data_IF_724482171897
#
_entry.id   IF_724482171897
#
_cell.length_a   1.000
_cell.length_b   1.000
_cell.length_c   1.000
_cell.angle_alpha   90.00
_cell.angle_beta   90.00
_cell.angle_gamma   90.00
#
_symmetry.space_group_name_H-M   'P 1'
#
loop_
_entity.id
_entity.type
_entity.pdbx_description
1 polymer ?
#
# COMPACT_ATOMS: atom_id res chain seq x y z
N UNK A 1 8.08 -4.48 -23.87
CA UNK A 1 6.91 -3.53 -22.86
C UNK A 1 6.55 -3.84 -21.99
N UNK A 2 7.06 -3.29 -21.41
CA UNK A 2 6.66 -3.30 -19.39
C UNK A 2 5.10 -3.15 -19.36
N UNK A 3 4.63 -3.76 -18.27
CA UNK A 3 3.24 -3.44 -18.02
C UNK A 3 3.17 -2.10 -17.85
N UNK A 4 3.84 -0.86 -17.43
CA UNK A 4 3.65 -0.14 -17.26
C UNK A 4 3.87 0.41 -18.63
N UNK A 5 3.87 1.10 -19.59
CA UNK A 5 3.99 1.08 -20.85
C UNK A 5 2.62 0.92 -21.51
N UNK A 6 2.54 -0.46 -21.19
CA UNK A 6 1.10 -0.77 -21.50
C UNK A 6 -0.60 -0.38 -21.09
N UNK A 7 -0.07 0.19 -19.75
CA UNK A 7 -1.54 0.22 -18.86
C UNK A 7 -1.42 2.07 -19.47
N UNK A 8 0.03 2.91 -19.23
CA UNK A 8 -0.06 4.27 -19.97
C UNK A 8 -0.76 4.07 -21.64
N UNK A 9 -0.26 3.70 -22.26
CA UNK A 9 -1.05 3.34 -23.58
C UNK A 9 -2.41 3.16 -23.97
N UNK A 10 -2.90 2.14 -22.65
CA UNK A 10 -4.16 2.02 -22.86
C UNK A 10 -5.22 2.88 -22.29
N UNK A 11 -4.91 3.90 -21.14
CA UNK A 11 -4.98 4.66 -20.32
C UNK A 11 -5.30 5.83 -21.38
N UNK A 12 -4.47 6.39 -22.68
CA UNK A 12 -4.82 7.36 -23.01
C UNK A 12 -6.13 7.60 -24.05
N UNK A 13 -6.98 8.74 -23.94
CA UNK A 13 -8.04 8.83 -24.56
C UNK A 13 -7.96 8.68 -25.92
N UNK A 14 -6.73 8.88 -26.56
CA UNK A 14 -7.08 8.96 -28.28
C UNK A 14 -6.88 7.73 -28.58
N UNK A 15 -7.08 6.41 -28.31
CA UNK A 15 -6.60 5.20 -28.63
C UNK A 15 -7.53 4.55 -29.51
N UNK A 16 -7.70 4.30 -30.62
CA UNK A 16 -8.47 3.43 -31.31
C UNK A 16 -8.79 1.97 -31.15
N UNK A 17 -10.44 1.58 -31.27
CA UNK A 17 -10.48 -0.03 -30.99
C UNK A 17 -9.06 -0.79 -31.31
N UNK A 18 -8.60 -0.63 -32.96
CA UNK A 18 -8.00 -1.48 -33.56
C UNK A 18 -6.34 -1.67 -32.60
N UNK A 19 -6.12 -0.44 -32.48
CA UNK A 19 -4.99 0.10 -31.49
C UNK A 19 -5.01 -0.84 -30.20
N UNK A 20 -5.84 -0.52 -29.53
CA UNK A 20 -6.62 -1.21 -27.73
C UNK A 20 -6.30 -2.63 -28.24
N UNK A 21 -7.02 -3.26 -28.91
CA UNK A 21 -7.13 -4.30 -29.03
C UNK A 21 -5.54 -4.99 -29.89
N UNK A 22 -4.70 -4.53 -30.29
CA UNK A 22 -3.24 -4.85 -30.14
C UNK A 22 -2.46 -4.76 -28.91
N UNK A 23 -2.79 -3.55 -28.43
CA UNK A 23 -2.08 -3.53 -26.83
C UNK A 23 -2.53 -4.65 -25.95
N UNK A 24 -3.72 -4.89 -26.35
CA UNK A 24 -3.98 -6.16 -24.89
C UNK A 24 -3.60 -7.42 -25.57
N UNK A 25 -3.41 -7.62 -26.44
CA UNK A 25 -2.79 -8.97 -27.47
C UNK A 25 -1.34 -9.18 -26.85
N UNK A 26 -0.62 -7.82 -26.55
CA UNK A 26 0.80 -8.02 -25.81
C UNK A 26 0.99 -8.51 -24.41
N UNK A 27 -0.31 -8.50 -23.70
CA UNK A 27 -0.34 -8.95 -22.26
C UNK A 27 -0.53 -10.45 -22.35
N UNK A 28 -0.06 -11.24 -21.63
CA UNK A 28 -0.72 -12.92 -21.08
C UNK A 28 -2.02 -12.44 -20.56
N UNK A 29 -2.79 -13.87 -20.90
CA UNK A 29 -4.15 -13.66 -20.48
C UNK A 29 -4.23 -13.47 -19.19
N UNK A 30 -3.49 -13.92 -18.36
CA UNK A 30 -3.46 -13.31 -16.61
C UNK A 30 -3.58 -12.04 -16.61
N UNK A 31 -2.56 -11.53 -17.08
CA UNK A 31 -2.54 -9.93 -16.90
C UNK A 31 -3.20 -8.92 -17.83
N UNK A 32 -3.84 -9.31 -19.04
CA UNK A 32 -5.07 -9.36 -19.42
C UNK A 32 -6.42 -9.06 -18.39
N UNK A 33 -6.73 -10.37 -18.28
CA UNK A 33 -7.62 -10.51 -16.86
C UNK A 33 -7.73 -9.53 -15.78
N UNK A 34 -5.93 -9.51 -14.71
CA UNK A 34 -5.92 -8.44 -13.54
C UNK A 34 -6.01 -7.27 -14.47
N UNK A 35 -5.51 -6.73 -15.96
CA UNK A 35 -6.22 -5.51 -16.31
C UNK A 35 -7.55 -5.31 -16.39
N UNK A 36 -8.26 -6.07 -16.51
CA UNK A 36 -9.89 -5.63 -16.97
C UNK A 36 -10.37 -5.41 -15.86
N UNK A 37 -9.73 -6.29 -14.79
CA UNK A 37 -10.18 -6.42 -13.24
C UNK A 37 -10.40 -4.84 -12.67
N UNK A 38 -8.81 -4.84 -12.63
CA UNK A 38 -8.42 -3.19 -12.69
C UNK A 38 -9.45 -1.63 -13.70
N UNK A 39 -9.80 -1.98 -14.58
CA UNK A 39 -10.60 -0.95 -15.36
C UNK A 39 -12.20 -1.29 -15.15
N UNK A 40 -12.39 -2.27 -13.95
CA UNK A 40 -13.62 -2.75 -13.58
C UNK A 40 -14.00 -1.54 -12.06
N UNK A 41 -12.58 -1.66 -11.53
CA UNK A 41 -12.73 -0.86 -10.01
C UNK A 41 -12.54 0.96 -10.61
N UNK A 42 -13.53 1.28 -10.72
CA UNK A 42 -13.22 2.76 -11.46
C UNK A 42 -12.44 3.61 -10.80
N UNK A 43 -12.75 3.38 -8.82
CA UNK A 43 -11.69 4.65 -8.34
C UNK A 43 -10.18 4.26 -8.07
N UNK A 44 -9.95 3.23 -8.22
CA UNK A 44 -8.77 2.82 -8.01
C UNK A 44 -8.15 3.06 -9.27
N UNK A 45 -8.59 2.83 -10.65
CA UNK A 45 -8.58 3.18 -11.83
C UNK A 45 -8.31 4.68 -11.83
N UNK A 46 -9.13 5.69 -11.44
CA UNK A 46 -8.97 6.90 -11.37
C UNK A 46 -7.48 7.25 -10.72
N UNK A 47 -7.51 6.64 -9.33
CA UNK A 47 -5.98 7.02 -8.57
C UNK A 47 -4.66 6.05 -9.07
N UNK A 48 -5.00 5.39 -10.36
CA UNK A 48 -3.83 5.04 -11.19
C UNK A 48 -3.15 5.96 -12.07
N UNK A 49 -4.67 6.58 -12.88
CA UNK A 49 -4.93 7.52 -13.93
C UNK A 49 -3.76 8.73 -13.41
N UNK A 50 -4.32 9.46 -12.22
CA UNK A 50 -3.55 10.33 -11.91
C UNK A 50 -2.10 10.77 -11.51
N UNK A 51 -1.50 9.04 -11.39
CA UNK A 51 0.29 8.55 -11.53
C UNK A 51 0.44 8.90 -12.91
N UNK A 52 0.19 9.13 -14.31
CA UNK A 52 0.28 9.20 -15.13
C UNK A 52 0.99 10.56 -15.49
N UNK A 53 0.72 11.13 -14.70
CA UNK A 53 1.88 13.04 -14.60
C UNK A 53 3.35 12.73 -14.09
N UNK A 54 3.34 11.12 -13.42
CA UNK A 54 5.05 10.91 -13.45
C UNK A 54 5.87 10.13 -13.89
N UNK A 55 5.90 10.08 -15.34
CA UNK A 55 6.40 9.00 -16.29
C UNK A 55 7.54 7.62 -16.00
N UNK A 56 8.07 8.41 -14.51
CA UNK A 56 8.92 7.48 -14.43
C UNK A 56 8.70 6.31 -13.70
N UNK A 57 7.14 6.67 -12.58
CA UNK A 57 6.58 5.88 -11.83
C UNK A 57 6.09 4.35 -12.62
N UNK A 58 5.74 4.31 -13.47
CA UNK A 58 5.23 3.36 -14.26
C UNK A 58 6.08 2.06 -14.63
N UNK A 59 7.66 1.91 -14.24
CA UNK A 59 8.56 1.04 -14.24
C UNK A 59 8.16 0.09 -13.53
N UNK A 60 7.83 0.69 -11.99
CA UNK A 60 7.23 -0.28 -11.04
C UNK A 60 5.97 -0.82 -11.28
N UNK A 61 4.76 -1.10 -12.26
CA UNK A 61 3.69 -1.64 -12.03
C UNK A 61 4.07 -3.12 -12.96
N UNK A 62 3.25 -3.84 -12.02
CA UNK A 62 3.21 -4.85 -12.00
C UNK A 62 2.20 -5.36 -12.32
N UNK A 63 1.24 -5.83 -13.85
CA UNK A 63 0.48 -5.67 -13.79
C UNK A 63 -0.50 -7.70 -13.21
N UNK A 64 0.69 -8.57 -13.17
CA UNK A 64 0.91 -10.00 -12.62
C UNK A 64 0.33 -10.00 -11.11
N UNK A 65 0.43 -8.80 -9.94
CA UNK A 65 0.10 -9.17 -9.12
C UNK A 65 -1.00 -8.11 -9.03
N UNK A 66 -1.58 -6.93 -9.79
CA UNK A 66 -3.03 -6.46 -9.38
C UNK A 66 -4.14 -7.37 -9.06
N UNK A 67 -4.46 -8.29 -9.35
CA UNK A 67 -5.49 -9.64 -9.14
C UNK A 67 -5.79 -9.31 -7.52
N UNK A 68 -3.96 -10.07 -7.29
CA UNK A 68 -3.92 -10.33 -5.87
C UNK A 68 -4.21 -9.46 -4.59
N UNK A 69 -4.20 -7.94 -4.72
CA UNK A 69 -4.58 -6.94 -4.36
C UNK A 69 -6.03 -6.67 -4.09
N UNK A 70 -6.58 -6.64 -5.47
CA UNK A 70 -7.88 -6.44 -5.50
C UNK A 70 -8.62 -7.45 -4.97
N UNK A 71 -8.10 -8.95 -5.00
CA UNK A 71 -8.93 -10.07 -3.98
C UNK A 71 -8.54 -10.01 -2.54
N UNK A 72 -7.63 -8.77 -2.29
CA UNK A 72 -7.94 -8.32 -0.25
C UNK A 72 -8.85 -7.88 0.28
N UNK A 73 -9.82 -7.21 -0.94
CA UNK A 73 -11.04 -6.43 -0.44
C UNK A 73 -10.58 -5.36 -0.12
N UNK A 74 -9.70 -4.76 0.01
CA UNK A 74 -8.90 -3.19 0.84
C UNK A 74 -9.04 -2.05 0.09
N UNK A 75 -9.73 -1.57 -0.62
CA UNK A 75 -10.04 -0.45 -1.47
C UNK A 75 -9.47 0.49 -1.18
N UNK A 76 -9.63 1.00 0.21
CA UNK A 76 -9.72 2.16 1.05
C UNK A 76 -8.15 2.52 1.14
N UNK A 77 -7.17 1.28 1.48
CA UNK A 77 -5.98 0.90 1.86
C UNK A 77 -5.01 1.63 0.53
N UNK A 78 -6.00 0.59 -0.40
CA UNK A 78 -5.19 0.73 -1.88
C UNK A 78 -4.95 2.37 -2.25
N UNK A 79 -6.28 2.89 -2.21
CA UNK A 79 -6.64 4.17 -2.56
C UNK A 79 -5.64 4.95 -1.98
N UNK A 80 -5.63 4.58 -0.32
CA UNK A 80 -4.91 6.09 0.44
C UNK A 80 -3.20 5.36 0.02
N UNK A 81 -3.11 4.44 -0.37
CA UNK A 81 -1.69 4.34 -0.46
C UNK A 81 -1.08 4.92 -2.08
N UNK A 82 -2.37 4.53 -3.05
CA UNK A 82 -2.18 5.45 -4.52
C UNK A 82 -2.27 7.03 -4.48
N UNK A 83 -3.17 7.46 -3.59
CA UNK A 83 -2.91 9.23 -3.25
C UNK A 83 -1.62 9.41 -2.49
N UNK A 84 -1.02 8.36 -1.49
CA UNK A 84 -0.14 8.88 -0.95
C UNK A 84 1.29 8.98 -1.91
N UNK A 85 0.98 8.11 -2.81
CA UNK A 85 2.55 8.22 -3.75
C UNK A 85 2.05 9.74 -5.03
N UNK A 86 0.74 9.86 -5.21
CA UNK A 86 0.31 11.43 -6.08
C UNK A 86 1.11 12.46 -5.40
N UNK A 87 0.48 12.68 -4.20
CA UNK A 87 0.71 13.61 -3.15
C UNK A 87 2.31 14.23 -3.07
N UNK A 88 2.94 12.69 -2.56
CA UNK A 88 4.69 13.08 -2.44
C UNK A 88 5.25 13.41 -3.67
N UNK A 89 4.71 13.12 -5.04
CA UNK A 89 5.80 12.99 -6.20
C UNK A 89 4.89 14.82 -7.01
N UNK A 90 3.57 14.98 -6.39
CA UNK A 90 3.49 16.35 -6.51
C UNK A 90 3.95 17.89 -5.33
N UNK A 91 4.11 17.36 -4.12
CA UNK A 91 4.72 18.13 -3.61
C UNK A 91 6.81 17.82 -3.57
N UNK A 92 6.81 17.06 -4.14
CA UNK A 92 8.59 16.66 -5.12
C UNK A 92 8.29 18.54 -5.65
N UNK A 93 7.91 17.96 -7.03
CA UNK A 93 8.03 19.05 -8.15
C UNK A 93 6.99 19.83 -8.01
N UNK A 94 6.79 20.74 -6.70
CA UNK A 94 5.93 21.36 -6.37
C UNK A 94 5.14 22.38 -7.32
N UNK A 95 4.09 21.31 -7.54
CA UNK A 95 2.86 21.36 -8.26
C UNK A 95 3.42 21.73 -10.23
N UNK A 96 4.53 21.88 -10.06
CA UNK A 96 4.97 22.09 -11.72
C UNK A 96 4.76 21.20 -12.38
N UNK A 97 3.29 21.04 -13.75
CA UNK A 97 3.75 20.02 -14.33
C UNK A 97 4.88 19.98 -15.39
N UNK A 98 6.24 20.25 -15.91
CA UNK A 98 6.98 20.48 -16.10
C UNK A 98 8.19 19.69 -15.46
N UNK A 99 8.19 20.06 -14.57
CA UNK A 99 9.28 19.36 -13.48
C UNK A 99 8.41 17.72 -12.95
N UNK A 100 7.14 17.78 -12.95
CA UNK A 100 6.36 16.41 -13.15
C UNK A 100 6.49 15.16 -14.28
N UNK A 101 6.63 15.85 -15.09
CA UNK A 101 6.86 14.95 -16.51
C UNK A 101 8.57 15.11 -16.93
N UNK A 102 9.23 15.81 -16.12
CA UNK A 102 11.15 15.47 -16.02
C UNK A 102 11.22 14.52 -14.96
N UNK A 103 10.21 13.45 -14.33
CA UNK A 103 10.24 12.60 -13.19
C UNK A 103 10.56 11.11 -14.10
N UNK A 104 12.01 10.67 -14.60
CA UNK A 104 12.47 9.85 -15.43
C UNK A 104 12.44 8.49 -14.28
N UNK A 105 12.72 7.38 -14.99
CA UNK A 105 12.53 6.16 -14.50
C UNK A 105 14.22 5.90 -13.17
N UNK A 106 15.10 6.75 -13.89
CA UNK A 106 16.41 6.76 -13.13
C UNK A 106 15.99 7.46 -11.79
N UNK A 107 15.03 8.67 -12.07
CA UNK A 107 15.31 9.04 -10.48
C UNK A 107 14.01 8.69 -9.99
N UNK A 108 13.13 7.77 -10.37
CA UNK A 108 12.10 6.77 -9.45
C UNK A 108 13.09 6.02 -8.62
N UNK A 109 14.08 5.20 -9.56
CA UNK A 109 14.64 4.11 -8.69
C UNK A 109 15.52 4.45 -7.78
N UNK A 110 16.18 5.86 -7.95
CA UNK A 110 17.41 6.46 -6.81
C UNK A 110 16.45 6.88 -5.47
N UNK A 111 15.56 7.04 -5.89
CA UNK A 111 14.73 8.06 -4.81
C UNK A 111 14.04 6.99 -4.27
N UNK A 112 13.67 6.03 -4.69
CA UNK A 112 12.31 5.01 -3.99
C UNK A 112 12.55 4.38 -3.02
N UNK A 113 11.95 4.08 -1.38
CA UNK A 113 12.45 4.00 -0.36
C UNK A 113 13.69 4.63 0.52
N UNK A 114 14.11 5.30 0.18
CA UNK A 114 14.58 6.52 0.87
C UNK A 114 13.61 7.22 1.70
N UNK A 115 14.25 7.38 3.16
CA UNK A 115 13.64 8.41 3.83
C UNK A 115 14.54 10.04 4.18
N UNK A 116 14.10 10.73 3.48
CA UNK A 116 15.33 11.70 3.05
C UNK A 116 15.00 12.32 4.42
N UNK A 117 14.54 12.99 4.74
CA UNK A 117 14.40 14.04 6.18
C UNK A 117 15.41 13.55 7.38
N UNK A 118 15.89 11.52 7.00
CA UNK A 118 16.69 11.51 8.33
C UNK A 118 18.22 10.29 7.79
N UNK A 119 17.81 9.17 7.47
CA UNK A 119 18.93 8.44 7.01
C UNK A 119 19.11 8.70 5.81
N UNK A 120 18.69 9.10 4.58
CA UNK A 120 19.44 8.66 3.17
C UNK A 120 19.69 10.48 2.78
N UNK A 121 19.24 11.51 3.15
CA UNK A 121 19.82 12.60 3.35
C UNK A 121 20.71 12.94 2.69
N UNK A 122 21.75 12.86 2.80
CA UNK A 122 23.49 12.72 2.18
C UNK A 122 23.42 11.86 0.56
N UNK A 123 22.88 10.79 0.97
CA UNK A 123 22.81 10.01 -0.43
C UNK A 123 21.89 10.48 -1.82
N UNK A 124 20.50 11.63 -1.55
CA UNK A 124 20.09 11.99 -2.11
C UNK A 124 20.73 13.63 -2.37
N UNK A 125 21.57 14.31 -1.42
CA UNK A 125 22.28 15.11 -1.84
C UNK A 125 23.51 14.67 -3.04
N UNK A 126 24.19 13.63 -2.77
CA UNK A 126 24.82 12.78 -3.37
C UNK A 126 24.40 12.91 -5.05
N UNK A 127 23.24 12.14 -4.91
CA UNK A 127 22.61 11.99 -6.33
C UNK A 127 22.14 13.69 -7.33
N UNK A 128 21.81 14.39 -6.56
CA UNK A 128 21.58 15.39 -7.46
C UNK A 128 22.83 16.60 -7.73
N UNK A 129 23.69 16.29 -6.87
CA UNK A 129 25.54 16.63 -7.02
C UNK A 129 25.90 15.89 -8.70
N UNK A 130 25.84 14.65 -8.28
CA UNK A 130 26.14 13.86 -9.57
C UNK A 130 24.99 14.12 -10.73
N UNK A 131 23.89 15.10 -10.55
CA UNK A 131 22.87 14.34 -11.44
C UNK A 131 22.41 13.19 -12.08
N UNK A 132 22.36 12.40 -11.15
CA UNK A 132 21.78 11.31 -11.02
C UNK A 132 20.37 11.02 -11.39
N UNK A 133 19.75 12.05 -10.84
CA UNK A 133 18.17 12.65 -10.46
C UNK A 133 18.01 13.96 -11.13
N UNK A 134 16.79 13.49 -11.62
CA UNK A 134 16.35 14.86 -12.70
C UNK A 134 17.27 15.35 -14.10
N UNK A 135 17.96 14.31 -14.51
CA UNK A 135 18.67 14.63 -15.44
C UNK A 135 18.62 15.58 -16.08
N UNK A 136 16.82 15.90 -16.68
CA UNK A 136 16.66 17.07 -17.51
C UNK A 136 16.48 18.05 -17.34
N UNK A 137 16.65 18.24 -15.73
CA UNK A 137 16.28 19.53 -15.18
C UNK A 137 17.66 20.53 -14.90
N UNK A 138 18.01 21.27 -16.13
CA UNK A 138 19.55 21.84 -16.16
C UNK A 138 19.14 23.44 -15.33
N UNK A 139 17.75 23.98 -15.28
CA UNK A 139 18.06 24.90 -14.19
C UNK A 139 18.33 25.00 -12.98
N UNK A 140 19.57 25.60 -12.41
CA UNK A 140 19.79 25.43 -11.02
C UNK A 140 18.66 26.01 -9.93
N UNK A 141 17.92 26.84 -10.34
CA UNK A 141 16.98 27.56 -9.18
C UNK A 141 15.79 26.00 -9.34
N UNK A 142 15.71 25.54 -10.24
CA UNK A 142 14.74 24.51 -10.06
C UNK A 142 15.37 23.15 -9.41
N UNK A 143 16.60 22.74 -9.81
CA UNK A 143 17.30 22.02 -8.80
C UNK A 143 17.41 22.07 -7.69
N UNK A 144 17.77 23.03 -7.28
CA UNK A 144 17.85 23.49 -5.27
C UNK A 144 16.31 23.19 -4.80
N UNK A 145 15.43 23.89 -5.22
CA UNK A 145 13.83 23.63 -5.52
C UNK A 145 13.70 22.20 -5.25
N UNK A 146 13.31 21.26 -6.14
CA UNK A 146 13.31 19.70 -5.91
C UNK A 146 14.63 19.20 -4.55
N UNK A 147 15.38 19.65 -4.47
CA UNK A 147 16.51 19.20 -3.74
C UNK A 147 15.59 19.49 -2.37
N UNK A 148 15.74 20.80 -2.27
CA UNK A 148 14.54 21.09 -0.66
C UNK A 148 13.39 20.35 -0.26
N UNK A 149 12.73 20.07 -1.24
CA UNK A 149 11.56 19.92 -1.41
C UNK A 149 11.45 17.91 -0.97
N UNK A 150 11.92 17.51 -1.49
CA UNK A 150 12.51 15.63 -1.17
C UNK A 150 13.23 15.67 -0.10
N UNK A 151 14.03 16.68 0.32
CA UNK A 151 14.77 16.18 1.78
C UNK A 151 13.68 16.97 3.05
N UNK A 152 12.52 17.69 2.65
CA UNK A 152 11.55 17.92 3.35
C UNK A 152 10.13 17.07 3.50
N UNK A 153 10.56 15.69 2.94
CA UNK A 153 9.16 14.61 3.00
C UNK A 153 9.71 13.70 4.43
N UNK A 154 8.36 13.44 4.91
CA UNK A 154 8.43 13.08 6.07
C UNK A 154 8.05 11.18 5.89
N UNK A 155 8.98 10.27 6.22
CA UNK A 155 8.63 9.66 5.84
C UNK A 155 9.67 9.13 4.60
N UNK A 156 9.42 7.83 4.30
CA UNK A 156 9.97 7.09 2.64
C UNK A 156 9.45 7.63 1.99
N UNK A 157 10.04 7.79 0.43
CA UNK A 157 9.69 8.26 -1.38
C UNK A 157 9.06 7.02 -1.57
N UNK A 158 7.66 7.33 -1.64
CA UNK A 158 7.03 5.90 -2.42
C UNK A 158 6.79 5.44 -3.96
N UNK A 159 6.37 4.83 -4.36
CA UNK A 159 6.25 4.42 -6.08
C UNK A 159 5.44 3.64 -6.15
N UNK A 160 4.98 3.44 -7.58
CA UNK A 160 4.17 1.81 -8.10
C UNK A 160 4.76 0.68 -7.40
N UNK A 161 5.92 0.51 -7.51
CA UNK A 161 7.12 -0.80 -7.09
C UNK A 161 7.23 -0.55 -5.30
N UNK A 162 6.85 0.53 -5.02
CA UNK A 162 6.87 0.33 -3.11
C UNK A 162 5.67 -0.16 -2.84
N UNK A 163 4.05 0.43 -3.70
CA UNK A 163 3.20 -0.32 -3.43
C UNK A 163 2.74 -1.83 -3.91
N UNK A 164 3.26 -2.22 -4.70
CA UNK A 164 3.42 -3.90 -4.37
C UNK A 164 4.28 -4.45 -3.90
N UNK A 165 5.04 -3.76 -3.18
CA UNK A 165 5.92 -4.70 -2.29
C UNK A 165 4.52 -4.36 -0.54
N UNK A 166 4.50 -3.18 -0.18
CA UNK A 166 3.73 -2.94 0.98
C UNK A 166 2.67 -3.75 0.65
N UNK A 167 1.61 -3.57 -0.08
CA UNK A 167 0.55 -4.47 -0.41
C UNK A 167 0.57 -5.98 -0.38
N UNK A 168 1.81 -6.74 -0.65
CA UNK A 168 2.34 -7.79 -0.50
C UNK A 168 2.42 -7.85 1.47
N UNK A 169 2.72 -6.79 1.88
CA UNK A 169 3.08 -7.03 3.28
C UNK A 169 2.00 -7.14 3.79
N UNK A 170 0.80 -6.17 3.77
CA UNK A 170 -0.88 -6.23 4.20
C UNK A 170 -1.39 -6.99 3.69
N UNK A 171 -0.66 -8.18 2.50
CA UNK A 171 -1.78 -9.47 1.83
C UNK A 171 -1.71 -10.28 3.45
N UNK A 172 -0.57 -11.08 4.37
CA UNK A 172 -0.20 -11.35 5.09
C UNK A 172 -0.92 -10.93 6.44
N UNK A 173 -1.53 -10.10 6.79
CA UNK A 173 -2.60 -9.70 7.74
C UNK A 173 -4.06 -9.71 7.59
N UNK A 174 -4.35 -9.19 6.04
CA UNK A 174 -5.74 -9.30 5.86
C UNK A 174 -6.08 -10.99 5.84
N UNK A 175 -5.43 -11.97 5.28
CA UNK A 175 -5.27 -13.16 4.93
C UNK A 175 -5.62 -13.80 6.37
N UNK A 176 -4.67 -13.37 7.42
CA UNK A 176 -5.06 -13.94 8.96
C UNK A 176 -6.42 -13.18 9.52
N UNK A 177 -6.54 -12.01 9.15
CA UNK A 177 -7.78 -11.36 9.75
C UNK A 177 -8.74 -12.14 9.08
N UNK A 178 -8.82 -12.26 7.93
CA UNK A 178 -10.32 -13.22 7.28
C UNK A 178 -10.27 -14.33 7.87
N UNK A 179 -8.96 -15.34 8.23
CA UNK A 179 -9.16 -16.60 8.49
C UNK A 179 -9.34 -16.51 10.40
N UNK A 180 -9.18 -15.93 10.99
CA UNK A 180 -9.37 -15.96 12.60
C UNK A 180 -10.22 -14.78 12.97
N UNK A 181 -10.68 -13.57 12.46
CA UNK A 181 -11.37 -13.04 13.26
C UNK A 181 -12.88 -13.22 12.42
N UNK A 182 -12.31 -12.20 11.05
CA UNK A 182 -13.90 -12.30 9.99
C UNK A 182 -13.78 -13.42 9.28
N UNK A 183 -14.23 -15.22 9.40
CA UNK A 183 -14.69 -15.93 8.93
C UNK A 183 -15.33 -16.22 8.19
N UNK A 184 -16.68 -15.42 8.54
CA UNK A 184 -17.80 -15.18 7.56
C UNK A 184 -17.34 -13.83 6.01
N UNK A 185 -16.06 -13.96 5.96
CA UNK A 185 -15.97 -13.50 4.66
C UNK A 185 -15.81 -14.54 3.67
N UNK A 186 -15.72 -15.58 4.47
CA UNK A 186 -15.40 -16.55 2.99
C UNK A 186 -16.89 -17.00 2.41
N UNK A 187 -18.18 -16.74 3.01
CA UNK A 187 -19.55 -16.86 2.64
C UNK A 187 -19.56 -15.64 1.07
N UNK A 188 -20.09 -16.43 -0.24
CA UNK A 188 -20.81 -15.68 -1.30
C UNK A 188 -21.06 -14.40 -1.09
N UNK A 189 -21.90 -14.38 -0.05
CA UNK A 189 -23.26 -13.50 0.08
C UNK A 189 -22.24 -11.61 0.36
N UNK A 190 -20.91 -11.87 0.75
CA UNK A 190 -19.98 -10.57 1.04
C UNK A 190 -19.37 -10.17 -0.11
N UNK A 191 -19.50 -11.06 -1.33
CA UNK A 191 -18.50 -10.49 -2.62
C UNK A 191 -18.35 -9.14 -2.57
N UNK A 192 -19.33 -8.24 -2.06
CA UNK A 192 -19.31 -6.63 -2.47
C UNK A 192 -18.92 -5.72 -1.48
N UNK A 193 -18.63 -6.27 -0.11
CA UNK A 193 -18.18 -5.50 0.81
C UNK A 193 -16.94 -5.96 1.17
N UNK A 194 -15.77 -4.28 1.20
CA UNK A 194 -14.71 -4.28 1.44
C UNK A 194 -14.41 -5.02 2.98
N UNK A 195 -13.29 -5.17 3.37
CA UNK A 195 -13.03 -6.22 4.70
C UNK A 195 -13.09 -5.09 5.88
N UNK A 196 -12.89 -3.58 5.66
CA UNK A 196 -13.07 -2.34 6.85
C UNK A 196 -14.88 -3.07 7.12
N UNK A 197 -15.72 -3.02 5.59
CA UNK A 197 -17.28 -2.59 6.26
C UNK A 197 -17.73 -3.78 7.02
N UNK A 198 -17.03 -5.38 7.08
CA UNK A 198 -17.34 -6.46 7.66
C UNK A 198 -16.45 -6.18 9.12
N UNK A 199 -15.74 -5.85 8.88
CA UNK A 199 -14.98 -5.58 10.24
C UNK A 199 -15.83 -4.74 11.22
N UNK A 200 -16.33 -3.38 10.37
CA UNK A 200 -16.83 -2.41 11.37
C UNK A 200 -18.31 -2.63 11.96
N UNK A 201 -18.82 -3.70 10.81
CA UNK A 201 -20.38 -4.48 11.28
C UNK A 201 -19.97 -4.83 12.62
N UNK A 202 -19.09 -5.42 12.93
CA UNK A 202 -18.64 -6.53 13.75
C UNK A 202 -17.78 -5.73 14.87
N UNK A 203 -17.63 -4.66 14.70
CA UNK A 203 -17.11 -4.46 15.71
C UNK A 203 -17.99 -3.07 16.87
N UNK A 204 -17.57 -3.28 17.59
CA UNK A 204 -18.73 -3.07 19.00
C UNK A 204 -17.12 -2.11 19.72
N UNK A 205 -17.49 -0.74 20.19
CA UNK A 205 -16.25 -0.19 20.94
C UNK A 205 -16.70 -0.40 22.18
N UNK A 206 -15.48 -0.71 22.84
CA UNK A 206 -15.53 -0.24 24.47
C UNK A 206 -15.66 0.82 24.81
N UNK A 207 -16.47 1.47 26.22
CA UNK A 207 -16.44 2.34 26.83
C UNK A 207 -15.09 3.50 26.88
N UNK A 208 -13.57 2.82 26.95
CA UNK A 208 -12.84 3.03 27.10
C UNK A 208 -11.94 2.79 26.00
N UNK A 209 -10.54 4.09 25.58
CA UNK A 209 -10.11 3.40 24.24
C UNK A 209 -8.74 2.73 24.80
N UNK A 210 -8.30 1.75 23.65
CA UNK A 210 -7.38 1.21 24.28
C UNK A 210 -6.11 1.06 23.71
N UNK A 211 -5.06 1.47 23.62
CA UNK A 211 -3.60 0.99 22.95
C UNK A 211 -2.81 0.25 23.14
N UNK A 212 -2.41 -0.62 22.56
CA UNK A 212 -1.80 -1.88 22.64
C UNK A 212 -0.12 -1.23 22.89
N UNK A 213 0.77 -1.17 24.02
CA UNK A 213 2.13 -0.59 23.73
C UNK A 213 2.93 -1.91 23.63
N UNK A 214 2.85 -3.35 23.75
CA UNK A 214 3.86 -4.05 24.00
C UNK A 214 2.81 -5.20 23.76
N UNK A 215 3.28 -6.59 23.22
CA UNK A 215 2.53 -8.10 23.44
C UNK A 215 1.62 -8.05 24.12
N UNK A 216 2.05 -7.65 25.50
CA UNK A 216 0.61 -8.03 26.80
C UNK A 216 0.59 -6.83 27.57
N UNK A 217 1.08 -5.42 27.15
CA UNK A 217 1.12 -4.22 27.83
C UNK A 217 0.21 -3.56 26.82
N UNK A 218 -0.87 -2.55 27.56
CA UNK A 218 -2.39 -1.79 27.50
C UNK A 218 -1.77 -0.53 27.52
N UNK A 219 -2.79 0.54 27.88
CA UNK A 219 -2.47 1.79 28.05
C UNK A 219 -4.03 2.19 27.87
N UNK A 220 -5.08 2.70 28.72
CA UNK A 220 -5.97 3.52 28.08
C UNK A 220 -5.61 4.70 28.18
N UNK A 221 -6.36 5.16 26.97
CA UNK A 221 -6.19 6.56 26.15
C UNK A 221 -7.06 7.19 27.80
N UNK A 222 -6.03 8.42 28.38
CA UNK A 222 -7.33 9.40 29.16
C UNK A 222 -8.31 10.02 28.36
N UNK A 223 -9.20 9.99 28.53
CA UNK A 223 -10.62 10.67 28.33
C UNK A 223 -10.74 11.84 27.53
N UNK A 224 -10.44 11.57 26.15
CA UNK A 224 -11.21 13.16 25.45
C UNK A 224 -12.82 12.57 25.33
N UNK A 225 -13.49 13.64 24.87
CA UNK A 225 -14.91 13.48 24.78
C UNK A 225 -15.03 12.58 23.62
N UNK A 226 -15.47 11.62 23.60
CA UNK A 226 -15.77 10.56 22.84
C UNK A 226 -15.88 11.29 21.34
N UNK A 227 -14.57 10.43 21.14
CA UNK A 227 -14.18 10.48 19.46
C UNK A 227 -15.16 9.53 18.91
N UNK A 228 -15.32 10.12 17.68
CA UNK A 228 -16.76 9.67 16.43
C UNK A 228 -16.05 7.78 16.37
N UNK A 229 -17.21 6.99 16.22
CA UNK A 229 -17.42 6.10 15.65
C UNK A 229 -16.06 5.73 14.92
N UNK A 230 -16.12 6.33 13.80
CA UNK A 230 -15.10 5.72 12.72
C UNK A 230 -13.70 6.16 13.32
N UNK A 231 -13.22 6.95 14.01
CA UNK A 231 -12.05 7.73 14.94
C UNK A 231 -11.73 6.15 15.95
N UNK A 232 -12.50 5.39 16.32
CA UNK A 232 -11.98 4.68 17.25
C UNK A 232 -12.41 3.45 16.52
N UNK A 233 -13.04 3.23 15.46
CA UNK A 233 -12.73 2.03 14.41
C UNK A 233 -11.17 2.06 13.64
N UNK A 234 -11.10 3.31 13.51
CA UNK A 234 -10.08 3.25 12.37
C UNK A 234 -8.63 3.16 13.06
N UNK A 235 -8.61 3.11 14.67
CA UNK A 235 -7.42 2.77 15.65
C UNK A 235 -7.67 1.19 16.13
N UNK A 236 -8.70 0.87 16.56
CA UNK A 236 -8.64 -0.78 16.45
C UNK A 236 -8.39 -1.24 15.31
N UNK A 237 -8.66 -0.62 14.20
CA UNK A 237 -8.23 -1.46 12.91
C UNK A 237 -6.64 -1.29 12.44
N UNK A 238 -6.34 -0.39 12.71
CA UNK A 238 -4.95 -0.44 12.75
C UNK A 238 -4.16 -1.51 13.38
N UNK A 239 -4.73 -1.29 15.13
CA UNK A 239 -4.16 -2.26 15.95
C UNK A 239 -3.86 -3.99 15.40
N UNK A 240 -5.01 -4.09 14.82
CA UNK A 240 -5.37 -4.90 14.51
C UNK A 240 -4.21 -5.70 13.50
N UNK A 241 -4.20 -5.36 12.68
CA UNK A 241 -3.51 -4.78 11.45
C UNK A 241 -1.79 -5.07 11.79
N UNK A 242 -1.61 -4.33 12.53
CA UNK A 242 -0.12 -4.61 13.51
C UNK A 242 -0.06 -5.70 14.10
N UNK A 243 -1.15 -5.52 14.74
CA UNK A 243 -0.85 -7.25 15.84
C UNK A 243 -0.90 -8.66 14.76
N UNK A 244 -2.15 -8.39 13.72
CA UNK A 244 -1.79 -9.91 12.41
C UNK A 244 -0.35 -9.70 11.59
N UNK A 245 0.09 -8.51 11.77
CA UNK A 245 1.86 -8.13 11.10
C UNK A 245 2.74 -8.97 12.36
N UNK A 246 2.13 -8.82 13.56
CA UNK A 246 3.30 -8.83 14.56
C UNK A 246 3.50 -10.45 14.57
N UNK A 247 2.68 -11.12 14.60
CA UNK A 247 2.38 -12.85 14.15
C UNK A 247 2.18 -13.60 13.62
N UNK A 248 2.38 -12.81 11.80
CA UNK A 248 2.13 -13.55 10.69
C UNK A 248 3.20 -14.55 10.33
N UNK A 249 4.11 -14.93 10.71
CA UNK A 249 4.87 -16.19 10.69
C UNK A 249 4.09 -17.64 11.67
N UNK A 250 3.26 -17.25 12.75
CA UNK A 250 2.64 -17.74 13.38
C UNK A 250 1.03 -17.77 13.41
N UNK A 251 0.42 -17.33 12.42
CA UNK A 251 -0.97 -17.38 12.31
C UNK A 251 -1.21 -18.23 10.94
N UNK A 252 -0.16 -18.10 9.92
CA UNK A 252 -0.88 -18.81 8.68
C UNK A 252 1.20 -19.60 8.31
N UNK A 253 0.95 -20.29 7.38
CA UNK A 253 1.66 -20.66 6.74
C UNK A 253 2.60 -20.55 5.64
N UNK A 254 2.41 -19.19 5.63
CA UNK A 254 3.03 -18.19 4.90
C UNK A 254 4.54 -17.91 5.74
N UNK A 255 5.73 -18.17 4.95
CA UNK A 255 6.61 -18.02 6.00
C UNK A 255 7.54 -16.43 5.46
N UNK A 256 8.05 -15.50 6.18
CA UNK A 256 8.63 -14.76 6.64
C UNK A 256 9.93 -14.95 5.13
N UNK A 257 10.22 -13.86 4.20
CA UNK A 257 11.39 -13.65 3.50
C UNK A 257 12.22 -13.71 4.35
N UNK A 258 13.28 -14.18 3.84
CA UNK A 258 14.51 -14.57 4.08
C UNK A 258 15.56 -13.98 3.58
N UNK A 259 16.85 -13.60 4.54
CA UNK A 259 18.29 -13.52 4.02
C UNK A 259 18.61 -14.84 3.61
N UNK A 260 19.63 -14.34 2.42
CA UNK A 260 20.73 -15.54 1.40
C UNK A 260 20.70 -16.35 2.71
N UNK A 261 21.17 -16.33 3.79
CA UNK A 261 22.35 -17.33 4.77
C UNK A 261 21.52 -17.27 5.91
N UNK A 262 20.17 -17.28 6.47
CA UNK A 262 19.40 -17.53 7.58
C UNK A 262 18.75 -18.92 7.20
N UNK A 263 18.64 -19.45 8.90
CA UNK A 263 17.96 -20.71 9.30
C UNK A 263 16.74 -20.44 8.64
N UNK A 264 16.17 -21.33 7.61
CA UNK A 264 14.40 -20.93 7.42
C UNK A 264 13.61 -20.99 8.45
N UNK A 265 13.03 -20.08 8.98
CA UNK A 265 11.72 -20.06 9.66
C UNK A 265 11.02 -20.10 8.82
N UNK A 266 9.96 -21.79 8.91
CA UNK A 266 8.74 -22.14 8.61
C UNK A 266 7.22 -21.41 9.53
N UNK A 267 6.63 -20.80 8.31
CA UNK A 267 5.43 -20.66 8.69
C UNK A 267 4.36 -21.31 9.26
N UNK A 268 3.68 -21.22 10.17
CA UNK A 268 3.27 -22.79 11.09
C UNK A 268 2.32 -21.49 11.79
N UNK A 269 1.12 -22.29 12.00
CA UNK A 269 -0.32 -22.13 12.74
C UNK A 269 0.24 -22.85 14.02
N UNK A 270 -0.16 -21.91 15.27
CA UNK A 270 0.39 -21.72 16.69
C UNK A 270 -1.05 -21.64 17.05
N UNK A 271 -1.55 -22.41 18.04
CA UNK A 271 -3.23 -22.29 18.54
C UNK A 271 -3.00 -21.23 20.09
N UNK A 272 -1.91 -21.01 20.30
CA UNK A 272 -1.21 -19.82 21.40
C UNK A 272 -1.61 -18.26 20.97
N UNK A 273 -0.71 -18.21 19.75
CA UNK A 273 -1.02 -17.30 18.39
C UNK A 273 -1.93 -16.88 18.22
N UNK A 274 -2.86 -17.67 18.05
CA UNK A 274 -4.18 -17.74 17.45
C UNK A 274 -5.35 -17.22 18.29
N UNK A 275 -5.17 -17.74 19.65
CA UNK A 275 -5.75 -17.32 20.60
C UNK A 275 -5.35 -15.83 21.08
N UNK A 276 -4.24 -15.78 21.55
CA UNK A 276 -3.64 -14.50 21.57
C UNK A 276 -4.05 -13.52 20.78
N UNK A 277 -4.33 -13.60 19.44
CA UNK A 277 -4.39 -12.88 18.83
C UNK A 277 -6.06 -12.19 18.29
N UNK A 278 -6.80 -13.15 18.81
CA UNK A 278 -8.32 -13.30 19.04
C UNK A 278 -8.87 -12.46 20.05
N UNK A 279 -7.77 -12.81 21.46
CA UNK A 279 -8.06 -12.07 22.55
C UNK A 279 -8.10 -10.36 22.63
N UNK A 280 -6.75 -10.10 21.30
CA UNK A 280 -6.21 -8.79 21.30
C UNK A 280 -7.58 -8.11 20.33
N UNK A 281 -8.30 -8.99 19.35
CA UNK A 281 -9.15 -8.55 18.43
C UNK A 281 -10.33 -8.35 19.22
N UNK A 282 -10.70 -9.25 20.14
CA UNK A 282 -11.74 -8.65 21.45
C UNK A 282 -11.69 -7.45 22.36
N UNK A 283 -10.70 -7.38 22.48
CA UNK A 283 -10.24 -6.84 23.69
C UNK A 283 -9.92 -5.16 22.85
N UNK A 284 -9.93 -4.91 21.55
CA UNK A 284 -10.41 -4.18 20.67
C UNK A 284 -11.91 -3.48 20.06
N UNK A 285 -12.59 -4.77 20.58
CA UNK A 285 -14.17 -4.51 20.23
C UNK A 285 -14.65 -4.93 18.83
N UNK A 286 -13.58 -5.77 18.51
CA UNK A 286 -14.39 -6.99 17.24
C UNK A 286 -14.58 -7.98 17.93
N UNK A 287 -15.78 -8.84 17.42
CA UNK A 287 -16.81 -9.87 17.83
C UNK A 287 -15.88 -10.35 16.83
N UNK A 288 -15.18 -11.95 17.65
CA UNK A 288 -14.60 -13.04 16.95
C UNK A 288 -15.50 -14.17 17.68
N UNK A 289 -15.47 -15.14 16.87
CA UNK A 289 -16.32 -16.42 17.05
C UNK A 289 -15.45 -16.65 18.98
N UNK A 290 -16.25 -16.57 19.63
CA UNK A 290 -15.61 -17.34 20.76
C UNK A 290 -15.54 -18.74 20.42
N UNK A 291 -14.62 -19.00 21.19
CA UNK A 291 -14.31 -20.60 21.73
C UNK A 291 -15.69 -20.95 22.48
#
# INVERSE_FOLDING_TARGET
YSDGEIFCKLSSKNLDFSERKDWLQRLSPCKESSLHMLFGHAKITEAFNRLLLFPGLWVGLQLGNIHKHLALHCEQEILNYLEYVFVIWRRITNEDEALAQAVDVRTVKTLQYLIPRSQDAQEIKAAFTNTIVFPDVIEDGSRKLLLRNILNIDGFVPSIATFHKDTMYLSHAIKAIKKWISPRFKSRNLAYSSLRDVLKADFQPNDKIVIQLAESEWEELPGRPNPDFNNRFDLAYQQLIIAALRWFASLSNESPLQEVREKRLQGFVSDSHVNHFQAVAQRLGFKTRKV
#
